data_IF_930764569272
#
_entry.id   IF_930764569272
#
_cell.length_a   1.000
_cell.length_b   1.000
_cell.length_c   1.000
_cell.angle_alpha   90.00
_cell.angle_beta   90.00
_cell.angle_gamma   90.00
#
_symmetry.space_group_name_H-M   'P 1'
#
loop_
_entity.id
_entity.type
_entity.pdbx_description
1 polymer ?
#
# COMPACT_ATOMS: atom_id res chain seq x y z
N UNK A 1 30.75 16.12 -12.50
CA UNK A 1 29.72 16.55 -12.58
C UNK A 1 28.56 16.35 -11.30
N UNK A 2 27.71 17.44 -11.58
CA UNK A 2 26.82 17.22 -10.09
C UNK A 2 25.84 16.55 -10.16
N UNK A 3 25.91 16.16 -9.03
CA UNK A 3 25.10 14.93 -8.34
C UNK A 3 24.00 15.29 -8.25
N UNK A 4 22.77 16.08 -9.17
CA UNK A 4 21.56 15.93 -9.34
C UNK A 4 21.19 14.67 -9.70
N UNK A 5 20.97 14.15 -8.56
CA UNK A 5 19.71 13.12 -8.39
C UNK A 5 18.34 13.79 -9.72
N UNK A 6 18.03 12.95 -10.72
CA UNK A 6 16.46 13.41 -11.13
C UNK A 6 15.78 13.77 -10.19
N UNK A 7 15.04 14.96 -10.07
CA UNK A 7 14.40 15.25 -8.44
C UNK A 7 13.50 14.55 -8.40
N UNK A 8 12.60 13.78 -9.23
CA UNK A 8 11.80 13.01 -8.98
C UNK A 8 11.92 12.07 -9.89
N UNK A 9 11.59 10.38 -9.16
CA UNK A 9 11.79 9.39 -10.07
C UNK A 9 10.71 8.06 -9.42
N UNK A 10 10.03 7.60 -10.08
CA UNK A 10 9.19 5.99 -9.33
C UNK A 10 10.06 4.85 -10.55
N UNK A 11 10.10 3.72 -9.57
CA UNK A 11 10.42 2.36 -10.16
C UNK A 11 9.54 2.04 -10.14
N UNK A 12 8.12 1.86 -9.48
CA UNK A 12 7.04 1.32 -10.13
C UNK A 12 6.24 1.38 -11.08
N UNK A 13 4.99 0.79 -11.68
CA UNK A 13 4.65 0.83 -12.94
C UNK A 13 3.31 2.38 -12.58
N UNK A 14 3.14 2.63 -13.78
CA UNK A 14 2.59 4.04 -13.81
C UNK A 14 1.02 3.62 -13.39
N UNK A 15 0.60 2.33 -13.27
CA UNK A 15 -0.85 1.96 -13.32
C UNK A 15 -0.37 0.62 -12.02
N UNK A 16 -0.35 0.79 -10.60
CA UNK A 16 -0.24 0.10 -9.67
C UNK A 16 -1.08 -1.10 -9.64
N UNK A 17 -0.94 -2.45 -9.87
CA UNK A 17 -1.53 -3.55 -10.33
C UNK A 17 -2.64 -3.88 -9.50
N UNK A 18 -3.90 -4.05 -9.56
CA UNK A 18 -4.98 -3.96 -9.21
C UNK A 18 -6.16 -3.61 -10.04
N UNK A 19 -5.78 -2.20 -10.89
CA UNK A 19 -6.46 -1.87 -11.55
C UNK A 19 -7.13 -2.33 -13.25
N UNK A 20 -8.54 -2.99 -12.84
CA UNK A 20 -9.39 -2.68 -14.27
C UNK A 20 -9.23 -1.63 -15.71
N UNK A 21 -8.26 -1.61 -16.85
CA UNK A 21 -8.48 -0.72 -17.71
C UNK A 21 -6.91 -0.88 -18.17
N UNK A 22 -7.22 -1.29 -19.91
CA UNK A 22 -5.98 -0.48 -21.12
C UNK A 22 -6.06 1.37 -20.72
N UNK A 23 -6.68 1.93 -19.76
CA UNK A 23 -6.68 3.42 -19.90
C UNK A 23 -5.37 4.15 -19.42
N UNK A 24 -4.52 4.49 -20.21
CA UNK A 24 -3.26 4.87 -20.41
C UNK A 24 -3.38 6.57 -19.70
N UNK A 25 -4.29 6.98 -19.98
CA UNK A 25 -5.62 8.75 -19.27
C UNK A 25 -5.05 8.66 -18.28
N UNK A 26 -5.60 7.31 -16.90
CA UNK A 26 -5.49 8.39 -15.87
C UNK A 26 -4.38 7.27 -14.93
N UNK A 27 -2.92 7.32 -14.98
CA UNK A 27 -2.25 6.90 -13.98
C UNK A 27 -1.90 7.44 -13.09
N UNK A 28 -2.12 6.83 -11.98
CA UNK A 28 -1.74 7.33 -10.36
C UNK A 28 -0.20 7.96 -10.76
N UNK A 29 0.69 6.84 -11.03
CA UNK A 29 2.50 7.10 -10.65
C UNK A 29 2.26 7.53 -12.16
N UNK A 30 2.38 8.88 -12.85
CA UNK A 30 3.08 9.36 -14.30
C UNK A 30 4.39 9.38 -14.14
N UNK A 31 5.29 9.11 -13.07
CA UNK A 31 6.49 9.00 -12.87
C UNK A 31 7.29 7.57 -12.77
N UNK A 32 6.00 6.19 -12.61
CA UNK A 32 6.42 5.28 -12.80
C UNK A 32 6.97 4.80 -13.88
N UNK A 33 8.30 3.92 -14.29
CA UNK A 33 9.12 3.49 -14.93
C UNK A 33 9.10 2.06 -15.28
N UNK A 34 8.52 0.81 -14.60
CA UNK A 34 8.01 -0.11 -14.54
C UNK A 34 9.58 -1.20 -14.45
N UNK A 35 10.45 -0.48 -13.10
CA UNK A 35 12.16 -1.06 -13.67
C UNK A 35 11.69 -2.19 -12.38
N UNK A 36 10.91 -2.00 -11.32
CA UNK A 36 10.62 -3.68 -10.77
C UNK A 36 9.95 -4.68 -11.19
N UNK A 37 9.11 -4.28 -12.11
CA UNK A 37 8.34 -5.59 -12.96
C UNK A 37 8.92 -6.38 -13.60
N UNK A 38 10.49 -5.92 -14.61
CA UNK A 38 11.22 -6.28 -15.18
C UNK A 38 12.04 -7.51 -15.03
N UNK A 39 11.93 -8.46 -15.35
CA UNK A 39 13.18 -9.39 -15.66
C UNK A 39 14.38 -8.70 -15.78
N UNK A 40 15.63 -8.65 -15.08
CA UNK A 40 17.14 -8.65 -15.02
C UNK A 40 17.94 -9.54 -15.22
N UNK A 41 18.55 -9.82 -16.63
CA UNK A 41 19.35 -10.94 -16.42
C UNK A 41 20.69 -10.74 -16.43
N UNK A 42 20.94 -9.94 -15.45
CA UNK A 42 22.06 -9.37 -14.37
C UNK A 42 21.39 -8.54 -13.07
N UNK A 43 22.98 -9.07 -12.43
CA UNK A 43 22.54 -8.64 -11.04
C UNK A 43 22.68 -6.88 -10.79
N UNK A 44 22.00 -6.14 -10.24
CA UNK A 44 21.85 -4.93 -9.92
C UNK A 44 21.98 -4.31 -8.49
N UNK A 45 23.36 -3.80 -7.89
CA UNK A 45 23.08 -3.79 -6.65
C UNK A 45 23.33 -2.40 -6.65
N UNK A 46 22.83 -2.06 -4.72
CA UNK A 46 22.91 -0.55 -4.45
C UNK A 46 24.39 -0.54 -3.75
N UNK A 47 25.22 0.29 -4.23
CA UNK A 47 26.08 0.64 -3.05
C UNK A 47 26.07 2.16 -2.42
N UNK A 48 25.99 2.28 -1.21
CA UNK A 48 25.95 3.63 -0.47
C UNK A 48 27.17 3.92 -0.02
N UNK A 49 28.14 2.79 0.33
CA UNK A 49 29.30 3.39 1.42
C UNK A 49 30.00 4.02 0.09
N UNK A 50 30.46 5.55 0.37
CA UNK A 50 31.34 6.25 -0.15
C UNK A 50 32.52 6.12 -0.77
N UNK A 51 33.09 5.73 0.93
CA UNK A 51 34.42 5.35 0.31
C UNK A 51 34.35 3.51 -0.78
N UNK A 52 33.47 2.39 -0.55
CA UNK A 52 33.56 1.60 -1.35
C UNK A 52 33.34 2.35 -2.71
N UNK A 53 32.62 3.22 -2.94
CA UNK A 53 32.53 4.09 -4.32
C UNK A 53 33.83 4.52 -4.91
N UNK A 54 34.34 5.02 -3.70
CA UNK A 54 35.75 5.91 -4.31
C UNK A 54 36.79 5.14 -4.63
N UNK A 55 37.08 3.66 -4.15
CA UNK A 55 37.68 3.05 -4.17
C UNK A 55 37.18 2.55 -5.59
N UNK A 56 36.31 2.22 -5.90
CA UNK A 56 36.14 1.48 -7.20
C UNK A 56 36.08 2.85 -8.29
N UNK A 57 35.63 3.43 -8.04
CA UNK A 57 36.40 5.08 -8.71
C UNK A 57 37.61 5.35 -9.21
N UNK A 58 38.53 5.24 -8.17
CA UNK A 58 40.09 4.91 -8.09
C UNK A 58 40.99 4.24 -8.96
N UNK A 59 40.06 2.71 -8.70
CA UNK A 59 40.34 1.84 -9.27
C UNK A 59 40.07 1.97 -10.92
N UNK A 60 39.82 2.25 -11.11
CA UNK A 60 38.81 2.37 -12.90
C UNK A 60 40.05 3.54 -13.20
N UNK A 61 39.79 4.92 -12.79
CA UNK A 61 41.31 5.79 -13.37
C UNK A 61 42.05 5.62 -13.07
N UNK A 62 42.72 4.95 -12.08
CA UNK A 62 44.21 4.62 -12.46
C UNK A 62 44.83 3.39 -13.42
N UNK A 63 43.38 2.39 -13.64
CA UNK A 63 43.85 1.45 -14.11
C UNK A 63 42.65 0.99 -16.24
N UNK A 64 42.04 1.24 -15.71
CA UNK A 64 40.64 1.19 -16.95
C UNK A 64 40.91 2.19 -18.18
N UNK A 65 40.94 3.25 -17.31
CA UNK A 65 40.56 5.00 -18.09
C UNK A 65 42.28 4.95 -18.83
N UNK A 66 43.43 4.54 -18.12
CA UNK A 66 44.47 4.55 -18.77
C UNK A 66 44.59 3.36 -19.78
N UNK A 67 44.24 2.77 -20.07
CA UNK A 67 44.03 1.52 -20.59
C UNK A 67 45.17 0.65 -20.20
N UNK A 68 45.48 0.04 -18.88
CA UNK A 68 46.70 -0.40 -18.07
C UNK A 68 46.58 -1.31 -17.79
N UNK A 69 47.39 -2.10 -17.95
CA UNK A 69 47.22 -3.70 -17.37
C UNK A 69 47.79 -3.58 -16.20
N UNK A 70 47.39 -4.91 -14.82
CA UNK A 70 46.25 -5.31 -14.87
C UNK A 70 45.53 -4.59 -14.83
N UNK A 71 43.92 -4.93 -15.07
CA UNK A 71 42.82 -4.27 -15.17
C UNK A 71 41.99 -4.41 -14.15
N UNK A 72 40.93 -3.20 -13.39
CA UNK A 72 40.30 -3.22 -12.43
C UNK A 72 38.88 -4.12 -13.07
N UNK A 73 38.45 -4.92 -12.48
CA UNK A 73 37.04 -5.82 -12.44
C UNK A 73 36.47 -6.00 -11.03
N UNK A 74 35.05 -6.27 -11.37
CA UNK A 74 34.00 -6.45 -9.85
C UNK A 74 33.29 -7.61 -9.98
N UNK A 75 33.37 -8.45 -9.54
CA UNK A 75 32.75 -9.59 -9.32
C UNK A 75 31.46 -9.45 -8.08
N UNK A 76 30.18 -9.36 -9.13
CA UNK A 76 29.17 -9.55 -8.28
C UNK A 76 28.11 -10.85 -8.24
N UNK A 77 28.22 -11.31 -7.40
CA UNK A 77 27.48 -12.65 -6.65
C UNK A 77 26.31 -13.01 -6.12
N UNK A 78 25.04 -12.80 -7.12
CA UNK A 78 23.81 -12.55 -6.45
C UNK A 78 23.22 -13.90 -7.56
N UNK A 79 23.30 -15.31 -6.99
CA UNK A 79 22.51 -16.23 -7.55
C UNK A 79 21.01 -16.73 -7.08
N UNK A 80 20.15 -16.19 -7.61
CA UNK A 80 18.72 -17.19 -7.09
C UNK A 80 18.34 -18.11 -7.90
N UNK A 81 17.85 -19.28 -6.92
CA UNK A 81 17.60 -20.60 -7.35
C UNK A 81 16.18 -20.60 -8.31
N UNK A 82 15.04 -19.23 -8.55
CA UNK A 82 14.75 -19.14 -8.97
C UNK A 82 14.14 -18.26 -10.08
N UNK A 83 15.29 -17.79 -10.56
CA UNK A 83 15.32 -17.03 -12.01
C UNK A 83 14.70 -16.98 -12.54
N UNK A 84 14.65 -18.46 -13.54
CA UNK A 84 14.06 -18.55 -14.66
C UNK A 84 13.09 -19.52 -14.16
N UNK A 85 11.98 -19.44 -13.06
CA UNK A 85 10.77 -20.16 -13.09
C UNK A 85 9.96 -18.94 -12.91
N UNK A 86 8.44 -19.31 -13.31
CA UNK A 86 7.17 -18.55 -12.80
C UNK A 86 6.84 -19.74 -11.28
N UNK A 87 6.02 -18.99 -10.75
CA UNK A 87 5.63 -19.65 -9.18
C UNK A 87 4.79 -20.62 -9.64
N UNK A 88 4.31 -21.81 -10.67
CA UNK A 88 3.73 -22.82 -10.53
C UNK A 88 4.47 -23.74 -10.74
N UNK A 89 6.11 -23.49 -11.57
CA UNK A 89 7.34 -23.86 -11.64
C UNK A 89 8.07 -24.34 -10.23
N UNK A 90 7.99 -22.78 -9.55
CA UNK A 90 8.71 -23.00 -8.48
C UNK A 90 8.11 -23.77 -7.61
N UNK A 91 6.63 -24.07 -7.10
CA UNK A 91 5.97 -24.79 -5.99
C UNK A 91 5.83 -25.66 -6.59
N UNK A 92 6.01 -25.93 -7.60
CA UNK A 92 6.30 -27.99 -8.04
C UNK A 92 7.32 -28.26 -7.92
N UNK A 93 8.41 -27.41 -7.61
CA UNK A 93 9.84 -27.90 -7.71
C UNK A 93 10.11 -27.97 -6.53
N UNK A 94 9.86 -27.52 -5.29
CA UNK A 94 9.67 -27.49 -4.22
C UNK A 94 8.45 -28.94 -3.47
N UNK A 95 7.85 -28.84 -4.39
CA UNK A 95 6.80 -30.30 -3.70
C UNK A 95 8.33 -31.50 -3.87
N UNK A 96 8.65 -31.45 -5.41
CA UNK A 96 9.08 -32.74 -5.89
C UNK A 96 10.73 -33.11 -4.95
N UNK A 97 11.10 -31.82 -4.29
CA UNK A 97 11.82 -32.06 -3.39
C UNK A 97 12.39 -31.85 -2.48
N UNK A 98 11.61 -32.47 -1.81
CA UNK A 98 12.03 -32.28 0.17
C UNK A 98 13.17 -32.95 0.51
N UNK A 99 13.63 -33.88 -0.38
CA UNK A 99 15.29 -34.45 -0.21
C UNK A 99 16.36 -33.68 0.02
N UNK A 100 16.52 -32.81 -0.63
CA UNK A 100 17.68 -32.03 -0.70
C UNK A 100 18.35 -31.10 0.41
N UNK A 101 17.81 -30.86 1.55
CA UNK A 101 18.33 -29.98 2.76
C UNK A 101 17.29 -29.11 2.36
N UNK A 102 17.27 -27.94 3.55
CA UNK A 102 16.49 -26.86 4.10
C UNK A 102 16.49 -26.03 2.90
N UNK A 103 16.95 -25.54 1.76
CA UNK A 103 17.04 -24.61 0.73
C UNK A 103 15.86 -25.11 -0.34
N UNK A 104 14.65 -24.26 0.00
CA UNK A 104 13.44 -24.11 -1.12
C UNK A 104 13.76 -23.38 -2.01
N UNK A 105 13.29 -23.77 -2.99
CA UNK A 105 13.61 -22.45 -4.46
C UNK A 105 13.10 -21.21 -4.12
N UNK A 106 11.81 -21.11 -3.81
CA UNK A 106 10.88 -20.11 -3.31
C UNK A 106 9.91 -20.70 -2.16
N UNK A 107 9.54 -19.53 -1.70
CA UNK A 107 8.51 -19.53 -0.49
C UNK A 107 7.33 -18.40 -1.26
N UNK A 108 6.09 -18.85 -0.46
CA UNK A 108 5.11 -18.46 -0.51
C UNK A 108 5.05 -16.80 0.17
N UNK A 109 4.91 -15.37 -0.49
CA UNK A 109 5.13 -14.11 0.01
C UNK A 109 4.07 -14.31 0.96
N UNK A 110 4.36 -13.79 2.31
CA UNK A 110 3.04 -13.80 3.40
C UNK A 110 2.98 -12.31 4.18
N UNK A 111 1.95 -12.01 4.23
CA UNK A 111 1.96 -10.89 5.12
C UNK A 111 0.99 -10.93 6.07
N UNK A 112 1.16 -9.57 7.01
CA UNK A 112 0.69 -9.80 8.84
C UNK A 112 0.47 -8.84 8.70
N UNK A 113 -1.19 -8.52 8.49
CA UNK A 113 -1.64 -7.58 8.79
C UNK A 113 -2.09 -7.34 10.79
N UNK A 114 -2.27 -6.22 10.66
CA UNK A 114 -2.23 -6.02 12.25
C UNK A 114 -3.90 -5.30 12.52
N UNK A 115 -4.31 -5.77 13.70
CA UNK A 115 -5.69 -5.07 14.07
C UNK A 115 -5.97 -4.95 15.30
N UNK A 116 -6.69 -3.74 15.49
CA UNK A 116 -7.32 -2.93 17.34
C UNK A 116 -8.79 -2.96 17.03
N UNK A 117 -9.43 -3.48 17.67
CA UNK A 117 -10.93 -3.24 18.41
C UNK A 117 -11.18 -2.37 19.94
N UNK A 118 -11.64 -1.08 19.47
CA UNK A 118 -12.26 -0.45 20.40
C UNK A 118 -13.34 -0.64 20.39
N UNK A 119 -13.53 -1.69 21.40
CA UNK A 119 -15.00 -1.93 21.31
C UNK A 119 -16.24 -0.62 22.59
N UNK A 120 -17.51 -0.23 22.01
CA UNK A 120 -18.22 0.41 22.80
C UNK A 120 -18.91 -0.56 24.40
N UNK A 121 -19.08 0.11 25.41
CA UNK A 121 -19.41 -0.28 26.42
C UNK A 121 -20.68 -0.69 26.16
N UNK A 122 -21.67 -0.23 25.45
CA UNK A 122 -23.07 -0.28 25.36
C UNK A 122 -23.68 -0.98 24.03
N UNK A 123 -22.98 -2.73 23.73
CA UNK A 123 -23.14 -2.93 22.38
C UNK A 123 -24.60 -3.22 22.15
N UNK A 124 -25.49 -2.76 21.49
CA UNK A 124 -26.71 -3.31 20.69
C UNK A 124 -26.74 -4.56 20.41
N UNK A 125 -27.65 -5.24 20.38
CA UNK A 125 -27.84 -6.60 20.41
C UNK A 125 -27.62 -6.81 18.75
N UNK A 126 -27.04 -5.82 17.60
CA UNK A 126 -26.41 -6.17 16.94
C UNK A 126 -25.34 -5.25 16.68
N UNK A 127 -24.36 -5.58 16.77
CA UNK A 127 -22.68 -5.16 16.92
C UNK A 127 -23.00 -3.93 15.43
N UNK A 128 -22.59 -2.80 15.40
CA UNK A 128 -22.30 -2.00 14.39
C UNK A 128 -20.60 -1.23 14.20
N UNK A 129 -20.08 -1.46 13.03
CA UNK A 129 -18.70 -1.73 13.29
C UNK A 129 -18.70 -0.63 12.34
N UNK A 130 -17.16 0.35 12.51
CA UNK A 130 -16.75 1.50 11.97
C UNK A 130 -15.16 0.82 11.18
N UNK A 131 -14.78 0.32 10.26
CA UNK A 131 -13.12 0.54 10.16
C UNK A 131 -12.69 1.22 9.62
N UNK A 132 -11.38 1.50 10.05
CA UNK A 132 -10.41 2.66 9.71
C UNK A 132 -9.42 1.69 9.38
N UNK A 133 -9.10 2.13 8.08
CA UNK A 133 -7.69 1.21 7.59
C UNK A 133 -6.63 1.76 7.07
N UNK A 134 -5.50 1.68 6.66
CA UNK A 134 -4.16 2.05 6.06
C UNK A 134 -3.29 0.78 5.60
N UNK A 135 -2.62 0.78 4.90
CA UNK A 135 -1.75 0.29 4.45
C UNK A 135 -0.46 0.42 5.01
N UNK A 136 0.18 -0.70 5.36
CA UNK A 136 1.42 -0.75 5.52
C UNK A 136 2.74 -1.24 5.35
N UNK A 137 2.79 -1.86 4.45
CA UNK A 137 3.58 -1.98 3.10
C UNK A 137 4.28 -1.13 2.53
N UNK A 138 5.65 -0.78 1.65
CA UNK A 138 6.04 -0.18 0.85
C UNK A 138 7.13 -1.02 0.15
N UNK A 139 6.94 -0.54 -1.41
CA UNK A 139 8.25 -1.74 -2.35
C UNK A 139 8.84 -0.65 -2.46
N UNK A 140 10.13 -0.86 -3.59
CA UNK A 140 11.07 -0.58 -3.39
C UNK A 140 12.00 -0.94 -4.55
N UNK A 141 13.18 -0.66 -5.05
CA UNK A 141 13.63 -1.62 -6.03
C UNK A 141 14.58 -2.53 -4.94
N UNK A 142 15.47 -1.93 -4.22
CA UNK A 142 16.16 -2.48 -3.06
C UNK A 142 15.43 -2.69 -1.85
N UNK A 143 14.75 -3.67 -1.98
CA UNK A 143 14.58 -4.27 -0.52
C UNK A 143 15.01 -3.88 1.14
N UNK A 144 16.08 -3.72 0.99
CA UNK A 144 17.01 -3.78 2.77
C UNK A 144 16.71 -1.94 2.51
N UNK A 145 16.98 -0.93 1.57
CA UNK A 145 16.61 0.44 1.25
C UNK A 145 15.37 1.30 0.60
N UNK A 146 14.60 0.52 1.41
CA UNK A 146 13.02 1.27 1.03
C UNK A 146 13.15 2.62 1.77
N UNK A 147 13.64 3.46 1.36
CA UNK A 147 13.21 4.72 2.17
C UNK A 147 11.60 5.36 1.42
N UNK A 148 10.88 5.26 1.03
CA UNK A 148 9.55 5.33 0.28
C UNK A 148 8.49 6.19 1.63
N UNK A 149 9.45 6.56 2.94
CA UNK A 149 8.48 6.39 3.89
C UNK A 149 7.61 7.73 4.19
N UNK A 150 6.70 8.71 3.43
CA UNK A 150 6.22 10.04 3.68
C UNK A 150 5.50 9.39 3.46
N UNK A 151 4.78 8.70 1.80
CA UNK A 151 3.18 8.98 2.42
C UNK A 151 2.36 7.58 2.98
N UNK A 152 3.00 6.32 3.24
CA UNK A 152 1.98 5.82 4.08
C UNK A 152 2.72 5.39 5.55
N UNK A 153 4.04 5.97 6.10
CA UNK A 153 4.03 5.91 7.74
C UNK A 153 3.41 7.12 7.90
N UNK A 154 3.70 8.24 7.41
CA UNK A 154 2.50 9.38 8.02
C UNK A 154 0.50 8.74 8.00
N UNK A 155 0.37 7.42 6.98
CA UNK A 155 -1.22 7.12 7.61
C UNK A 155 -1.07 6.48 8.38
N UNK A 156 -0.28 5.71 8.68
CA UNK A 156 -0.04 4.62 9.84
C UNK A 156 0.48 6.03 11.29
N UNK A 157 1.32 6.84 11.08
CA UNK A 157 1.03 7.61 12.32
C UNK A 157 0.01 8.10 12.55
N UNK A 158 -0.99 8.76 11.53
CA UNK A 158 -2.26 8.83 11.95
C UNK A 158 -3.22 7.83 12.34
N UNK A 159 -3.21 7.11 11.99
CA UNK A 159 -4.12 5.72 12.69
C UNK A 159 -4.18 5.23 13.74
N UNK A 160 -2.47 5.40 14.15
CA UNK A 160 -1.73 4.95 15.69
C UNK A 160 -2.17 6.91 16.63
N UNK A 161 -1.95 7.56 16.01
CA UNK A 161 -2.88 8.62 16.97
C UNK A 161 -3.74 8.71 16.88
N UNK A 162 -4.79 8.49 15.70
CA UNK A 162 -6.20 8.24 16.57
C UNK A 162 -6.61 7.12 17.30
N UNK A 163 -5.79 5.63 17.24
CA UNK A 163 -6.14 4.70 18.32
C UNK A 163 -5.59 5.57 19.75
N UNK A 164 -4.41 6.09 19.78
CA UNK A 164 -4.08 6.65 21.34
C UNK A 164 -5.10 7.59 21.57
N UNK A 165 -5.07 9.10 20.94
CA UNK A 165 -6.58 9.73 21.29
C UNK A 165 -8.24 8.79 21.76
N UNK A 166 -8.84 8.00 21.29
CA UNK A 166 -9.84 7.62 21.00
C UNK A 166 -9.55 6.59 22.41
N UNK A 167 -8.42 6.00 22.63
CA UNK A 167 -8.44 5.05 23.19
C UNK A 167 -8.18 5.88 25.14
N UNK A 168 -8.05 7.08 24.98
CA UNK A 168 -7.72 7.87 26.23
C UNK A 168 -9.07 8.62 26.26
N UNK A 169 -9.57 9.36 25.78
CA UNK A 169 -11.29 9.88 26.05
C UNK A 169 -11.72 9.12 25.95
N UNK A 170 -12.58 7.67 25.89
CA UNK A 170 -13.07 6.51 26.19
C UNK A 170 -14.59 6.85 25.56
N UNK A 171 -14.32 6.49 24.19
CA UNK A 171 -15.75 6.13 23.54
C UNK A 171 -17.05 6.38 23.99
N UNK A 172 -17.87 6.37 25.18
CA UNK A 172 -18.57 6.60 26.02
C UNK A 172 -19.68 7.06 25.38
N UNK A 173 -20.45 5.98 25.03
CA UNK A 173 -22.07 6.15 24.60
C UNK A 173 -22.13 6.19 23.00
N UNK A 174 -20.96 5.47 22.30
CA UNK A 174 -20.59 5.15 21.11
C UNK A 174 -21.58 4.52 20.70
N UNK A 175 -22.84 3.82 19.87
CA UNK A 175 -23.06 2.98 19.08
C UNK A 175 -22.35 1.86 18.05
N UNK A 176 -20.94 2.27 18.04
CA UNK A 176 -20.07 1.83 17.04
C UNK A 176 -19.14 1.51 17.42
N UNK A 177 -18.64 0.02 17.58
CA UNK A 177 -17.18 -0.23 17.42
C UNK A 177 -16.58 0.48 16.66
N UNK A 178 -14.92 0.51 16.85
CA UNK A 178 -14.18 1.24 15.86
C UNK A 178 -13.14 -0.40 16.00
N UNK A 179 -13.14 -0.70 14.70
CA UNK A 179 -12.16 -1.41 14.02
C UNK A 179 -11.08 -0.65 13.43
N UNK A 180 -9.71 -0.88 14.21
CA UNK A 180 -8.36 0.04 13.49
C UNK A 180 -7.94 -1.47 12.42
N UNK A 181 -7.47 -1.36 11.16
CA UNK A 181 -6.78 -2.48 10.88
C UNK A 181 -5.39 -1.78 9.60
N UNK A 182 -4.37 -2.69 9.66
CA UNK A 182 -3.46 -2.28 9.02
C UNK A 182 -2.89 -3.23 8.09
N UNK A 183 -3.28 -3.15 6.40
CA UNK A 183 -2.80 -4.58 5.91
C UNK A 183 -1.64 -4.25 5.38
N UNK A 184 -0.98 -5.61 5.42
CA UNK A 184 0.39 -5.71 5.34
C UNK A 184 0.17 -6.43 3.21
N UNK A 185 1.26 -6.11 3.09
CA UNK A 185 1.37 -6.81 1.54
C UNK A 185 0.03 -6.12 0.40
N UNK A 186 -0.07 -4.80 0.77
CA UNK A 186 -0.87 -4.07 -0.28
C UNK A 186 -0.11 -3.59 -1.60
N UNK A 187 1.31 -3.95 -1.59
CA UNK A 187 2.30 -3.46 -2.51
C UNK A 187 2.44 -4.89 -3.34
N UNK A 188 1.86 -5.93 -2.94
CA UNK A 188 1.92 -7.37 -3.46
C UNK A 188 0.53 -7.80 -4.05
N UNK A 189 -0.45 -7.26 -4.66
CA UNK A 189 -1.44 -7.98 -5.39
C UNK A 189 -2.61 -7.77 -4.39
N UNK A 190 -2.04 -6.83 -3.15
CA UNK A 190 -3.52 -6.91 -2.32
C UNK A 190 -3.89 -8.00 -1.19
N UNK A 191 -2.41 -8.77 -0.76
CA UNK A 191 -2.32 -9.87 0.08
C UNK A 191 -3.12 -9.84 1.19
N UNK A 192 -2.96 -8.87 1.79
CA UNK A 192 -3.62 -8.62 3.15
C UNK A 192 -5.07 -7.98 3.12
N UNK A 193 -5.57 -7.65 2.58
CA UNK A 193 -6.90 -7.11 2.26
C UNK A 193 -7.32 -7.97 1.34
N UNK A 194 -7.19 -8.51 0.64
CA UNK A 194 -7.65 -10.07 -0.13
C UNK A 194 -8.36 -11.00 1.11
N UNK A 195 -6.95 -11.39 1.81
CA UNK A 195 -7.24 -12.47 2.64
C UNK A 195 -8.66 -11.85 3.83
N UNK A 196 -8.54 -10.43 3.97
CA UNK A 196 -9.29 -9.83 5.15
C UNK A 196 -10.75 -10.07 4.39
N UNK A 197 -10.60 -10.08 3.37
CA UNK A 197 -12.16 -9.89 2.50
C UNK A 197 -12.29 -11.25 2.82
N UNK A 198 -11.63 -12.45 1.95
CA UNK A 198 -12.10 -13.85 1.64
C UNK A 198 -12.54 -14.12 2.91
N UNK A 199 -12.01 -13.73 4.56
CA UNK A 199 -11.82 -14.26 5.41
C UNK A 199 -13.80 -13.81 5.75
N UNK A 200 -14.06 -12.21 5.80
CA UNK A 200 -15.43 -12.02 5.42
C UNK A 200 -16.86 -12.52 5.06
N UNK A 201 -16.09 -12.92 3.80
CA UNK A 201 -17.21 -13.44 3.12
C UNK A 201 -17.20 -14.74 3.68
N UNK A 202 -16.52 -15.46 4.18
CA UNK A 202 -16.57 -17.28 4.67
C UNK A 202 -17.04 -16.91 6.06
N UNK A 203 -16.80 -16.13 6.31
CA UNK A 203 -17.23 -16.21 8.30
C UNK A 203 -16.02 -16.69 9.19
N UNK A 204 -14.43 -16.65 8.40
CA UNK A 204 -13.39 -17.46 8.98
C UNK A 204 -12.62 -16.39 9.76
N UNK A 205 -12.67 -14.84 9.56
CA UNK A 205 -12.08 -13.92 10.62
C UNK A 205 -12.32 -14.34 12.40
N UNK A 206 -11.53 -15.46 12.45
CA UNK A 206 -11.90 -15.35 14.09
C UNK A 206 -11.78 -14.54 15.33
N UNK A 207 -10.42 -13.36 14.51
CA UNK A 207 -10.55 -12.06 15.43
C UNK A 207 -11.23 -11.61 16.65
N UNK A 208 -12.74 -11.37 15.49
CA UNK A 208 -13.56 -10.90 16.02
C UNK A 208 -14.87 -11.42 15.48
N UNK A 209 -15.51 -12.38 16.40
CA UNK A 209 -16.34 -13.51 15.81
C UNK A 209 -17.60 -12.92 15.36
N UNK A 210 -18.33 -11.75 15.61
CA UNK A 210 -19.33 -11.05 15.54
C UNK A 210 -19.26 -10.22 14.35
N UNK A 211 -18.07 -9.71 13.44
CA UNK A 211 -17.43 -8.98 13.00
C UNK A 211 -18.46 -9.73 11.48
N UNK A 212 -19.23 -9.23 10.65
CA UNK A 212 -19.44 -9.59 9.44
C UNK A 212 -19.51 -8.25 8.48
N UNK A 213 -19.98 -8.54 6.96
CA UNK A 213 -19.78 -7.49 6.61
C UNK A 213 -21.23 -6.51 6.69
N UNK A 214 -22.19 -7.03 7.17
CA UNK A 214 -23.42 -6.48 7.09
C UNK A 214 -23.38 -5.67 8.19
N UNK A 215 -23.00 -6.10 8.97
CA UNK A 215 -22.57 -5.18 10.19
C UNK A 215 -21.59 -4.18 10.01
N UNK A 216 -20.54 -4.12 8.83
CA UNK A 216 -20.25 -2.52 8.80
C UNK A 216 -20.77 -1.53 8.42
N UNK A 217 -20.83 -0.31 8.85
CA UNK A 217 -21.93 0.67 8.93
C UNK A 217 -20.65 1.52 7.86
N UNK A 218 -19.57 1.47 7.81
CA UNK A 218 -19.03 2.82 7.49
C UNK A 218 -17.61 2.19 7.69
N UNK A 219 -16.68 2.49 6.09
CA UNK A 219 -14.97 2.41 6.33
C UNK A 219 -14.48 3.83 5.75
N UNK A 220 -13.44 3.87 6.28
CA UNK A 220 -12.70 5.40 6.45
C UNK A 220 -11.12 4.52 5.70
N UNK A 221 -10.73 4.67 4.39
CA UNK A 221 -9.14 4.22 4.31
C UNK A 221 -9.10 5.87 4.22
N UNK A 222 -7.08 5.45 5.04
CA UNK A 222 -6.23 6.61 5.15
C UNK A 222 -5.17 5.96 3.96
N UNK A 223 -4.42 6.57 3.11
CA UNK A 223 -3.94 6.49 2.18
C UNK A 223 -3.13 7.75 1.54
N UNK A 224 -1.39 7.51 1.72
CA UNK A 224 -0.92 8.42 1.36
C UNK A 224 -0.95 9.94 1.75
N UNK A 225 -0.94 10.12 2.63
CA UNK A 225 -1.52 11.64 3.54
C UNK A 225 0.22 12.19 3.91
N UNK A 226 1.54 12.06 3.11
CA UNK A 226 2.69 12.45 3.37
C UNK A 226 3.23 13.60 2.75
N UNK A 227 2.56 14.37 2.32
CA UNK A 227 2.51 15.89 2.04
C UNK A 227 1.31 16.90 3.02
N UNK A 228 1.59 17.07 4.11
CA UNK A 228 0.72 17.97 5.02
C UNK A 228 0.16 19.14 4.49
N UNK A 229 1.49 20.46 4.14
CA UNK A 229 0.83 21.03 3.15
C UNK A 229 0.09 21.49 2.27
N UNK A 230 -0.41 20.48 1.65
CA UNK A 230 -1.49 20.24 1.08
C UNK A 230 -2.80 19.93 1.07
N UNK A 231 -3.75 20.38 -0.10
CA UNK A 231 -5.12 20.14 0.27
C UNK A 231 -5.65 18.30 0.24
N UNK A 232 -6.06 18.13 0.95
CA UNK A 232 -6.89 16.68 1.65
C UNK A 232 -7.94 16.11 0.21
N UNK A 233 -8.23 15.69 0.34
CA UNK A 233 -9.40 14.52 -0.91
C UNK A 233 -9.83 13.38 -0.47
N UNK A 234 -11.02 13.10 -0.55
CA UNK A 234 -12.13 12.08 0.04
C UNK A 234 -12.35 11.67 -1.73
N UNK A 235 -11.85 10.27 -1.54
CA UNK A 235 -12.22 9.37 -3.06
C UNK A 235 -13.71 8.67 -2.83
N UNK A 236 -14.10 8.08 -3.47
CA UNK A 236 -15.35 7.30 -3.52
C UNK A 236 -15.31 6.30 -4.78
N UNK A 237 -15.95 5.42 -4.86
CA UNK A 237 -15.73 4.61 -5.75
C UNK A 237 -17.13 5.10 -6.92
N UNK A 238 -16.73 5.61 -7.78
CA UNK A 238 -17.95 6.19 -8.86
C UNK A 238 -18.81 4.61 -8.86
N UNK A 239 -18.72 3.34 -9.06
CA UNK A 239 -19.45 2.25 -9.62
C UNK A 239 -20.11 1.79 -8.78
N UNK A 240 -19.66 2.02 -7.54
CA UNK A 240 -20.48 1.31 -6.26
C UNK A 240 -21.58 2.76 -5.39
N UNK A 241 -20.51 3.60 -5.99
CA UNK A 241 -21.65 5.20 -5.44
C UNK A 241 -22.77 5.31 -6.32
N UNK A 242 -23.71 4.22 -6.62
CA UNK A 242 -25.42 4.83 -6.64
C UNK A 242 -26.13 3.98 -5.61
N UNK A 243 -27.07 4.18 -5.37
CA UNK A 243 -28.50 3.97 -4.50
C UNK A 243 -28.04 4.55 -3.04
N UNK A 244 -29.05 3.40 -2.26
CA UNK A 244 -29.13 3.85 -0.57
C UNK A 244 -27.41 3.92 0.10
N UNK A 245 -26.70 3.18 -0.91
CA UNK A 245 -24.81 3.42 -0.19
C UNK A 245 -24.43 4.81 -0.62
N UNK A 246 -24.83 5.43 -1.90
CA UNK A 246 -24.63 6.67 -1.79
C UNK A 246 -24.71 7.71 -0.60
N UNK A 247 -26.07 7.71 -0.19
CA UNK A 247 -26.39 8.70 0.79
C UNK A 247 -25.36 8.23 1.94
N UNK A 248 -25.50 7.29 2.21
CA UNK A 248 -24.51 6.89 4.09
C UNK A 248 -23.01 7.48 3.34
N UNK A 249 -22.77 7.28 2.09
CA UNK A 249 -21.39 7.58 1.99
C UNK A 249 -20.67 9.05 1.65
N UNK A 250 -21.77 9.84 0.99
CA UNK A 250 -22.18 11.61 1.05
C UNK A 250 -22.04 11.74 2.71
N UNK A 251 -22.72 11.48 3.29
CA UNK A 251 -22.86 11.62 4.87
C UNK A 251 -21.98 11.40 5.68
N UNK A 252 -20.88 10.23 5.20
CA UNK A 252 -19.74 10.37 6.12
C UNK A 252 -18.84 11.48 5.42
N UNK A 253 -18.78 11.52 4.37
CA UNK A 253 -18.11 12.55 3.93
C UNK A 253 -18.32 13.69 3.82
N UNK A 254 -19.23 14.11 3.88
CA UNK A 254 -19.70 15.71 4.35
C UNK A 254 -19.71 16.00 5.61
N UNK A 255 -19.83 14.73 6.60
CA UNK A 255 -19.19 15.30 8.30
C UNK A 255 -17.64 15.10 8.26
N UNK A 256 -17.00 14.55 7.39
CA UNK A 256 -15.41 14.56 7.94
C UNK A 256 -15.44 16.32 7.18
N UNK A 257 -15.55 16.66 6.06
CA UNK A 257 -15.56 17.99 5.30
C UNK A 257 -15.83 18.96 6.68
N UNK A 258 -17.08 18.71 7.22
CA UNK A 258 -17.78 20.00 8.54
C UNK A 258 -16.52 19.89 9.15
N UNK A 259 -16.63 18.50 9.76
CA UNK A 259 -15.10 18.78 10.82
C UNK A 259 -13.39 19.74 10.59
N UNK A 260 -13.57 19.06 9.13
CA UNK A 260 -12.50 19.50 8.88
C UNK A 260 -11.96 21.44 8.58
N UNK A 261 -12.70 22.08 8.28
CA UNK A 261 -13.59 23.03 7.91
C UNK A 261 -13.76 23.67 9.27
N UNK A 262 -13.82 23.36 10.68
CA UNK A 262 -13.81 24.20 11.62
C UNK A 262 -13.01 23.67 12.54
N UNK A 263 -11.87 23.00 11.52
CA UNK A 263 -10.24 23.08 12.45
C UNK A 263 -9.02 24.03 11.32
N UNK A 264 -9.58 24.86 10.38
CA UNK A 264 -9.16 25.27 9.31
C UNK A 264 -8.47 24.43 8.44
N UNK A 265 -8.61 23.29 8.30
CA UNK A 265 -8.21 22.52 6.95
C UNK A 265 -9.16 22.22 6.49
N UNK A 266 -8.35 22.29 4.99
CA UNK A 266 -9.00 22.11 3.46
C UNK A 266 -9.12 20.56 3.44
N UNK A 267 -10.25 20.20 2.84
CA UNK A 267 -10.24 18.71 2.70
C UNK A 267 -11.89 18.60 1.34
N UNK A 268 -11.75 18.22 0.51
CA UNK A 268 -12.66 18.60 -0.85
C UNK A 268 -12.87 16.56 -1.52
N UNK A 269 -14.30 16.47 -1.63
CA UNK A 269 -14.32 15.29 -2.72
C UNK A 269 -13.54 15.21 -3.91
N UNK A 270 -13.05 14.31 -4.15
CA UNK A 270 -12.41 14.02 -5.18
C UNK A 270 -13.29 14.56 -6.91
N UNK A 271 -12.91 14.88 -7.54
CA UNK A 271 -13.75 15.04 -8.76
C UNK A 271 -13.90 14.04 -9.52
N UNK A 272 -15.41 14.14 -10.08
CA UNK A 272 -16.22 12.83 -10.35
C UNK A 272 -16.66 12.99 -11.95
N UNK A 273 -15.97 13.97 -13.20
CA UNK A 273 -16.53 13.62 -14.53
C UNK A 273 -15.46 13.19 -15.77
N UNK A 274 -14.47 13.36 -15.13
CA UNK A 274 -13.26 12.69 -16.33
C UNK A 274 -12.37 11.84 -15.50
N UNK A 275 -12.34 11.06 -14.30
CA UNK A 275 -11.83 10.11 -13.88
C UNK A 275 -12.71 8.94 -13.17
N UNK A 276 -12.85 8.17 -13.96
CA UNK A 276 -13.91 7.03 -14.05
C UNK A 276 -12.87 5.77 -12.83
N UNK A 277 -12.36 6.20 -12.30
CA UNK A 277 -11.28 5.11 -11.44
C UNK A 277 -10.92 5.33 -10.28
N UNK A 278 -11.42 4.71 -9.26
CA UNK A 278 -10.70 4.47 -7.65
C UNK A 278 -9.40 4.30 -7.58
N UNK A 279 -8.68 5.58 -6.84
CA UNK A 279 -7.20 5.01 -6.60
C UNK A 279 -7.04 3.61 -6.11
N UNK A 280 -5.79 2.84 -6.34
CA UNK A 280 -5.57 1.63 -5.49
C UNK A 280 -5.54 1.63 -3.96
N UNK A 281 -6.24 1.06 -3.63
CA UNK A 281 -6.42 1.27 -2.20
C UNK A 281 -6.95 -0.29 -1.41
N UNK A 282 -6.82 -0.74 -0.16
CA UNK A 282 -7.60 -1.99 0.19
C UNK A 282 -9.06 -1.87 0.31
N UNK A 283 -9.75 -0.77 0.41
CA UNK A 283 -11.17 -0.75 0.21
C UNK A 283 -11.59 -1.09 -1.00
N UNK A 284 -11.01 -0.75 -2.11
CA UNK A 284 -10.86 -1.26 -3.41
C UNK A 284 -10.75 -2.80 -3.46
N UNK A 285 -10.21 -3.89 -2.92
CA UNK A 285 -10.04 -4.92 -2.61
C UNK A 285 -11.45 -5.61 -2.22
N UNK A 286 -12.15 -5.13 -0.88
CA UNK A 286 -12.97 -5.59 -0.18
C UNK A 286 -14.06 -5.47 -1.17
N UNK A 287 -14.12 -4.30 -2.18
CA UNK A 287 -15.12 -3.94 -3.12
C UNK A 287 -15.42 -5.22 -4.20
N UNK A 288 -14.27 -5.54 -5.11
CA UNK A 288 -14.00 -6.54 -5.57
C UNK A 288 -14.11 -7.76 -5.26
N UNK A 289 -14.39 -8.47 -3.73
CA UNK A 289 -14.90 -9.03 -3.29
C UNK A 289 -16.45 -9.47 -3.35
N UNK A 290 -17.01 -8.12 -3.57
CA UNK A 290 -18.74 -8.34 -4.18
C UNK A 290 -18.89 -7.73 -2.31
N UNK A 291 -18.67 -6.99 -1.58
CA UNK A 291 -18.66 -6.56 -0.07
C UNK A 291 -19.27 -4.82 -0.43
N UNK A 292 -20.60 -4.92 0.05
CA UNK A 292 -21.07 -3.43 -0.44
C UNK A 292 -21.08 -2.95 1.08
N UNK A 293 -19.94 -1.67 1.16
CA UNK A 293 -19.84 -1.35 1.97
C UNK A 293 -19.74 0.28 2.01
N UNK A 294 -20.33 1.10 2.96
CA UNK A 294 -20.52 2.53 2.51
C UNK A 294 -18.55 3.19 3.07
N UNK A 295 -18.03 3.52 1.72
CA UNK A 295 -16.43 3.77 2.13
C UNK A 295 -15.81 4.65 1.41
N UNK A 296 -14.80 5.57 2.25
CA UNK A 296 -14.55 6.69 1.56
C UNK A 296 -12.90 5.93 1.78
N UNK A 297 -11.76 6.84 0.93
CA UNK A 297 -10.38 7.36 0.68
C UNK A 297 -9.64 8.60 1.22
N UNK A 298 -9.32 8.57 2.24
CA UNK A 298 -8.88 9.70 2.42
C UNK A 298 -7.36 10.37 1.98
N UNK A 299 -6.87 10.99 0.99
CA UNK A 299 -5.66 11.23 0.75
C UNK A 299 -5.00 12.73 0.60
N UNK A 300 -3.94 12.45 0.22
CA UNK A 300 -3.22 14.01 -0.11
C UNK A 300 -3.23 14.43 -1.82
N UNK A 301 -3.73 13.43 -2.38
CA UNK A 301 -3.82 13.87 -3.83
C UNK A 301 -5.60 13.66 -4.74
N UNK A 302 -5.69 14.63 -5.88
CA UNK A 302 -7.28 14.52 -6.55
C UNK A 302 -6.50 13.49 -7.58
N UNK A 303 -5.34 13.75 -8.52
CA UNK A 303 -5.55 13.11 -9.56
C UNK A 303 -4.23 11.70 -9.56
N UNK A 304 -3.04 12.28 -9.54
CA UNK A 304 -1.53 11.72 -9.74
C UNK A 304 -1.04 11.56 -7.70
N UNK A 305 -0.41 10.83 -7.99
CA UNK A 305 0.66 10.70 -6.51
C UNK A 305 0.99 11.93 -6.43
N UNK A 306 1.48 12.71 -5.34
CA UNK A 306 2.07 14.11 -5.07
C UNK A 306 3.46 13.39 -4.69
N UNK A 307 3.46 12.54 -3.84
CA UNK A 307 5.02 11.24 -3.78
C UNK A 307 5.61 11.19 -5.32
N UNK A 308 7.26 11.74 -5.44
CA UNK A 308 7.55 11.63 -6.77
C UNK A 308 8.88 11.14 -6.81
#
# INVERSE_FOLDING_TARGET
MSDSRPADQSFESQIPKGQDGNNKDNAWNPLGQNLMLKLHPYPIVLIRNKTEIDLIKNCYNERNLKNQYPKCGIKISLFMNSYSMNTEQCIRKNDIHPFFGDSAFCVAFKAKSFYSLLATENPSSSPKYIVISTKLDIRCLFRDYCTGAQSELFSITIQLSLIKLLSEDKINGSQFHILFIGFDGESWDNIGSSTFAYDLVHKEFTPIKDLAPENIEYWIELGSLGHPDSDFWIHTDPKLYNGEDKEKTDKIADLIITEFGKNNLKIQKAYNESNPTFPPCSLREIYRHGLKIPGILISDFNKNYKNK
#
